data_IF_151047481654
#
_entry.id   IF_151047481654
#
_cell.length_a   1.000
_cell.length_b   1.000
_cell.length_c   1.000
_cell.angle_alpha   90.00
_cell.angle_beta   90.00
_cell.angle_gamma   90.00
#
_symmetry.space_group_name_H-M   'P 1'
#
loop_
_entity.id
_entity.type
_entity.pdbx_description
1 polymer ?
#
# COMPACT_ATOMS: atom_id res chain seq x y z
N UNK A 1 21.22 -19.36 -25.41
CA UNK A 1 19.52 -20.07 -24.71
C UNK A 1 19.50 -21.46 -24.88
N UNK A 2 18.24 -22.13 -23.49
CA UNK A 2 17.47 -21.73 -23.32
C UNK A 2 17.87 -21.18 -21.61
N UNK A 3 16.78 -20.30 -20.96
CA UNK A 3 15.46 -20.10 -20.95
C UNK A 3 15.00 -20.72 -19.58
N UNK A 4 14.77 -20.04 -18.38
CA UNK A 4 14.05 -20.93 -17.62
C UNK A 4 13.76 -18.99 -16.29
N UNK A 5 12.90 -19.12 -15.95
CA UNK A 5 12.28 -18.43 -14.80
C UNK A 5 12.12 -17.00 -14.89
N UNK A 6 11.47 -16.18 -15.33
CA UNK A 6 10.58 -15.38 -14.97
C UNK A 6 10.58 -15.34 -13.00
N UNK A 7 11.15 -14.74 -12.24
CA UNK A 7 11.08 -14.23 -11.02
C UNK A 7 9.73 -13.88 -11.28
N UNK A 8 8.20 -14.48 -11.10
CA UNK A 8 7.67 -13.93 -10.38
C UNK A 8 7.89 -13.03 -9.24
N UNK A 9 8.09 -11.77 -9.11
CA UNK A 9 8.07 -10.92 -8.75
C UNK A 9 6.38 -10.65 -8.77
N UNK A 10 6.06 -11.39 -7.13
CA UNK A 10 4.63 -11.28 -6.75
C UNK A 10 4.97 -9.76 -6.32
N UNK A 11 4.71 -9.19 -6.96
CA UNK A 11 4.56 -7.54 -6.75
C UNK A 11 3.76 -7.64 -5.61
N UNK A 12 4.65 -7.65 -3.53
CA UNK A 12 4.30 -8.01 -2.74
C UNK A 12 3.99 -5.87 -2.60
N UNK A 13 2.73 -5.35 -2.66
CA UNK A 13 2.34 -4.38 -3.04
C UNK A 13 2.70 -4.09 -1.14
N UNK A 14 3.99 -3.32 -1.27
CA UNK A 14 4.40 -2.76 0.42
C UNK A 14 3.59 -1.98 1.18
N UNK A 15 3.71 -1.57 2.38
CA UNK A 15 2.39 -0.87 3.04
C UNK A 15 2.55 0.65 2.38
N UNK A 16 3.95 1.06 2.27
CA UNK A 16 3.90 2.20 1.92
C UNK A 16 3.94 2.27 0.69
N UNK A 17 3.70 1.24 -0.35
CA UNK A 17 2.94 1.62 -1.56
C UNK A 17 1.15 1.92 -1.50
N UNK A 18 0.70 1.13 -0.66
CA UNK A 18 -0.37 1.18 -0.34
C UNK A 18 -0.92 2.90 0.39
N UNK A 19 -0.09 3.22 1.51
CA UNK A 19 -0.04 4.58 1.31
C UNK A 19 0.43 5.94 0.89
N UNK A 20 1.27 5.28 0.01
CA UNK A 20 1.09 5.97 -1.58
C UNK A 20 0.07 6.50 -1.94
N UNK A 21 -0.93 5.27 -2.39
CA UNK A 21 -1.45 5.20 -3.29
C UNK A 21 -3.19 6.12 -2.28
N UNK A 22 -3.00 6.02 -0.99
CA UNK A 22 -3.85 6.52 0.03
C UNK A 22 -4.08 8.23 -0.59
N UNK A 23 -2.62 8.14 -0.31
CA UNK A 23 -1.96 9.74 0.00
C UNK A 23 -2.42 10.48 -1.56
N UNK A 24 -2.20 9.72 -2.61
CA UNK A 24 -2.50 10.16 -3.66
C UNK A 24 -3.97 10.75 -4.08
N UNK A 25 -4.45 9.25 -4.34
CA UNK A 25 -6.09 9.23 -4.63
C UNK A 25 -7.34 9.02 -3.52
N UNK A 26 -6.59 9.14 -2.19
CA UNK A 26 -7.58 8.88 -1.34
C UNK A 26 -8.11 10.34 -1.03
N UNK A 27 -9.56 10.58 -0.59
CA UNK A 27 -9.92 11.77 0.36
C UNK A 27 -9.39 12.50 1.55
N UNK A 28 -9.50 13.57 1.71
CA UNK A 28 -8.95 14.54 2.82
C UNK A 28 -8.59 13.37 4.03
N UNK A 29 -9.87 12.76 4.43
CA UNK A 29 -9.44 11.85 5.20
C UNK A 29 -8.08 10.78 5.31
N UNK A 30 -8.01 10.45 4.30
CA UNK A 30 -7.24 8.89 3.81
C UNK A 30 -5.77 9.59 3.75
N UNK A 31 -6.24 10.89 3.24
CA UNK A 31 -4.51 11.31 2.95
C UNK A 31 -3.85 12.17 4.36
N UNK A 32 -4.84 12.35 5.40
CA UNK A 32 -4.35 12.58 6.17
C UNK A 32 -3.94 11.74 7.53
N UNK A 33 -4.62 9.98 6.96
CA UNK A 33 -4.40 8.89 7.52
C UNK A 33 -2.97 8.31 6.93
N UNK A 34 -2.51 9.03 5.78
CA UNK A 34 -1.40 8.02 4.84
C UNK A 34 -0.23 9.36 5.45
N UNK A 35 -0.57 10.45 5.67
CA UNK A 35 0.19 11.59 6.13
C UNK A 35 0.66 10.93 8.10
N UNK A 36 0.13 10.70 8.96
CA UNK A 36 -0.26 9.86 10.08
C UNK A 36 0.73 8.89 10.02
N UNK A 37 0.33 7.64 9.26
CA UNK A 37 1.24 6.17 9.41
C UNK A 37 2.65 6.82 8.81
N UNK A 38 3.03 7.76 7.88
CA UNK A 38 4.06 7.66 7.60
C UNK A 38 4.61 8.63 9.23
N UNK A 39 4.31 9.13 9.42
CA UNK A 39 5.13 10.07 10.64
C UNK A 39 4.84 9.43 12.16
N UNK A 40 4.34 8.18 12.02
CA UNK A 40 3.72 6.98 13.37
C UNK A 40 4.85 6.11 13.36
N UNK A 41 4.60 5.62 14.72
CA UNK A 41 6.07 4.70 15.01
C UNK A 41 5.53 3.16 14.62
N UNK A 42 6.68 2.75 14.34
CA UNK A 42 6.40 0.89 13.68
C UNK A 42 5.07 0.30 15.07
N UNK A 43 5.00 0.53 16.02
CA UNK A 43 3.80 0.02 16.66
C UNK A 43 2.45 0.32 16.35
N UNK A 44 2.34 2.02 16.61
CA UNK A 44 1.34 2.98 16.07
C UNK A 44 0.58 2.63 14.47
N UNK A 45 1.80 2.43 13.79
CA UNK A 45 1.56 2.24 12.25
C UNK A 45 1.28 1.02 12.00
N UNK A 46 1.93 -0.69 13.07
CA UNK A 46 0.27 -1.58 12.91
C UNK A 46 -0.76 -1.56 13.48
N UNK A 47 -0.91 -0.67 14.46
CA UNK A 47 -2.53 -0.01 14.82
C UNK A 47 -3.51 0.36 14.13
N UNK A 48 -2.87 1.02 13.04
CA UNK A 48 -3.36 2.09 12.49
C UNK A 48 -3.92 1.28 11.57
N UNK A 49 -2.79 0.44 10.48
CA UNK A 49 -2.92 -0.47 9.23
C UNK A 49 -4.01 -1.46 10.09
N UNK A 50 -4.27 -2.02 11.33
CA UNK A 50 -5.17 -2.87 11.62
C UNK A 50 -6.56 -2.30 11.97
N UNK A 51 -6.16 -1.11 12.43
CA UNK A 51 -7.66 0.05 12.96
C UNK A 51 -8.64 -0.17 11.14
N UNK A 52 -7.84 0.30 10.42
CA UNK A 52 -8.20 0.83 8.68
C UNK A 52 -7.84 -0.55 7.66
N UNK A 53 -7.96 -1.73 7.73
CA UNK A 53 -7.34 -2.96 7.50
C UNK A 53 -8.26 -2.70 6.07
N UNK A 54 -9.34 -2.87 5.79
CA UNK A 54 -10.10 -2.78 4.83
C UNK A 54 -9.84 -1.68 3.56
N UNK A 55 -9.43 -0.76 4.45
CA UNK A 55 -9.19 0.45 3.72
C UNK A 55 -7.40 0.44 2.78
N UNK A 56 -7.01 -0.31 3.96
CA UNK A 56 -5.53 -0.42 3.60
C UNK A 56 -5.56 -1.86 2.49
N UNK A 57 -6.17 -2.66 2.39
CA UNK A 57 -6.69 -3.96 1.80
C UNK A 57 -7.59 -3.15 -0.10
N UNK A 58 -8.12 -2.42 0.28
CA UNK A 58 -9.09 -1.38 -0.92
C UNK A 58 -7.46 -1.07 -1.87
N UNK A 59 -6.58 0.13 -0.98
CA UNK A 59 -5.94 0.79 -1.53
C UNK A 59 -4.63 -0.27 -2.06
N UNK A 60 -4.44 -0.95 -1.67
CA UNK A 60 -3.30 -2.09 -1.98
C UNK A 60 -3.82 -2.95 -3.66
N UNK A 61 -5.06 -3.51 -3.32
CA UNK A 61 -5.83 -3.68 -4.85
C UNK A 61 -5.70 -2.34 -5.94
N UNK A 62 -6.20 -1.74 -5.65
CA UNK A 62 -5.94 -0.34 -6.39
C UNK A 62 -4.33 -0.34 -6.66
N UNK A 63 -3.31 0.18 -6.33
CA UNK A 63 -1.54 0.01 -6.00
C UNK A 63 -1.49 -1.00 -7.37
N UNK A 64 -2.02 -2.25 -6.84
CA UNK A 64 -1.56 -3.41 -7.68
C UNK A 64 -2.23 -3.20 -8.99
N UNK A 65 -3.09 -3.08 -9.23
CA UNK A 65 -3.38 -2.51 -10.95
C UNK A 65 -3.35 -1.49 -11.43
N UNK A 66 -2.64 -0.52 -10.53
CA UNK A 66 -1.92 1.28 -10.88
C UNK A 66 -0.54 0.58 -11.57
N UNK A 67 0.20 -0.44 -11.16
CA UNK A 67 1.39 -1.04 -11.61
C UNK A 67 1.15 -2.31 -12.90
N UNK A 68 0.29 -2.62 -13.08
CA UNK A 68 -0.10 -2.99 -14.35
C UNK A 68 -0.30 -2.23 -15.56
N UNK A 69 -0.55 -0.91 -15.39
CA UNK A 69 -0.80 0.11 -16.46
C UNK A 69 -0.12 1.28 -17.17
#
# INVERSE_FOLDING_TARGET
MPGTGDTMETTYISDEQAVQVMAQLGGSFMKQLARLWMTADPLRRARLKEAFRDDFDRYRDMAARSDEA
#
